data_IF_632041725121
#
_entry.id   IF_632041725121
#
_cell.length_a   1.000
_cell.length_b   1.000
_cell.length_c   1.000
_cell.angle_alpha   90.00
_cell.angle_beta   90.00
_cell.angle_gamma   90.00
#
_symmetry.space_group_name_H-M   'P 1'
#
loop_
_entity.id
_entity.type
_entity.pdbx_description
1 polymer ?
#
# COMPACT_ATOMS: atom_id res chain seq x y z
N UNK A 1 6.01 -7.43 -2.95
CA UNK A 1 5.13 -7.80 -3.53
C UNK A 1 3.88 -7.23 -2.80
N UNK A 2 3.16 -7.25 -4.30
CA UNK A 2 1.55 -5.89 -3.63
C UNK A 2 0.19 -7.15 -3.90
N UNK A 3 -0.81 -6.81 -3.70
CA UNK A 3 -2.16 -6.71 -3.58
C UNK A 3 -2.48 -6.67 -5.31
N UNK A 4 -3.39 -7.40 -5.51
CA UNK A 4 -4.12 -6.87 -6.84
C UNK A 4 -5.26 -6.13 -6.35
N UNK A 5 -4.81 -4.96 -7.68
CA UNK A 5 -6.04 -3.77 -7.85
C UNK A 5 -5.73 -2.72 -6.66
N UNK A 6 -3.91 -2.76 -5.67
CA UNK A 6 -3.59 -2.07 -5.06
C UNK A 6 -2.26 -1.98 -5.26
N UNK A 7 -1.59 -0.89 -5.17
CA UNK A 7 -0.70 -0.42 -5.42
C UNK A 7 0.28 -0.43 -6.98
N UNK A 8 -0.48 -0.84 -7.66
CA UNK A 8 -0.04 -0.22 -9.20
C UNK A 8 0.55 0.57 -9.71
N UNK A 9 0.17 1.73 -9.37
CA UNK A 9 0.88 3.00 -9.65
C UNK A 9 2.30 2.97 -8.87
N UNK A 10 2.49 2.88 -8.00
CA UNK A 10 3.61 2.68 -6.37
C UNK A 10 4.59 1.59 -7.65
N UNK A 11 4.07 0.11 -8.05
CA UNK A 11 5.18 -0.60 -8.66
C UNK A 11 5.57 -0.63 -9.89
N UNK A 12 4.40 0.44 -10.71
CA UNK A 12 5.14 0.94 -11.92
C UNK A 12 6.91 1.86 -11.72
N UNK A 13 6.68 2.29 -10.95
CA UNK A 13 7.93 3.06 -10.60
C UNK A 13 9.27 2.37 -10.17
N UNK A 14 8.75 0.94 -9.83
CA UNK A 14 9.69 0.00 -9.16
C UNK A 14 10.19 -1.38 -10.41
N UNK A 15 9.38 -2.03 -11.05
CA UNK A 15 9.17 -3.25 -11.89
C UNK A 15 10.04 -2.76 -12.92
N UNK A 16 10.16 -1.82 -13.78
CA UNK A 16 10.82 -1.39 -15.36
C UNK A 16 12.46 -1.60 -15.05
N UNK A 17 12.91 -1.92 -16.22
CA UNK A 17 14.13 -1.97 -15.96
C UNK A 17 14.72 -0.86 -15.79
N UNK A 18 14.06 0.45 -16.52
CA UNK A 18 14.88 1.79 -16.84
C UNK A 18 14.51 2.11 -15.55
N UNK A 19 13.47 1.61 -13.82
CA UNK A 19 13.51 2.44 -13.17
C UNK A 19 14.11 1.36 -11.67
N UNK A 20 13.37 1.19 -10.77
CA UNK A 20 14.60 -0.31 -9.68
C UNK A 20 14.86 -1.05 -10.93
N UNK A 21 14.27 -1.81 -11.39
CA UNK A 21 14.49 -3.42 -11.92
C UNK A 21 13.96 -4.38 -11.22
N UNK A 22 13.37 -4.02 -9.92
CA UNK A 22 13.02 -5.04 -9.13
C UNK A 22 11.94 -6.02 -9.18
N UNK A 23 11.66 -7.13 -9.11
CA UNK A 23 10.29 -8.11 -9.32
C UNK A 23 9.86 -7.51 -8.22
N UNK A 24 8.39 -7.58 -8.25
CA UNK A 24 7.06 -7.52 -7.59
C UNK A 24 6.05 -9.04 -7.74
N UNK A 25 5.53 -9.50 -6.80
CA UNK A 25 4.69 -11.18 -7.04
C UNK A 25 3.23 -10.15 -6.63
N UNK A 26 2.50 -10.39 -7.45
CA UNK A 26 1.29 -10.41 -6.92
C UNK A 26 0.37 -10.96 -6.00
N UNK A 27 -0.10 -10.58 -5.06
CA UNK A 27 -0.67 -11.33 -4.21
C UNK A 27 -2.46 -11.12 -5.41
N UNK A 28 -3.01 -12.43 -5.89
CA UNK A 28 -4.42 -12.16 -6.64
C UNK A 28 -5.33 -13.16 -5.63
N UNK A 29 -6.57 -12.93 -5.01
CA UNK A 29 -7.60 -13.31 -4.54
C UNK A 29 -8.57 -14.28 -5.80
N UNK A 30 -8.97 -15.52 -5.51
CA UNK A 30 -9.73 -15.84 -6.83
C UNK A 30 -10.50 -16.73 -5.94
N UNK A 31 -12.04 -16.30 -6.13
CA UNK A 31 -13.21 -16.82 -5.64
C UNK A 31 -14.46 -16.42 -6.13
N UNK A 32 -15.49 -16.92 -5.28
CA UNK A 32 -17.04 -15.96 -6.01
C UNK A 32 -17.11 -15.44 -4.81
N UNK A 33 -18.03 -14.48 -5.28
CA UNK A 33 -18.66 -12.99 -4.24
C UNK A 33 -18.72 -13.38 -2.65
N UNK A 34 -19.24 -14.85 -2.32
CA UNK A 34 -19.17 -14.87 -0.91
C UNK A 34 -17.82 -15.65 -0.70
N UNK A 35 -17.38 -16.28 -1.15
CA UNK A 35 -15.98 -16.39 -0.94
C UNK A 35 -14.68 -15.10 -0.32
N UNK A 36 -14.95 -13.92 -0.92
CA UNK A 36 -14.08 -12.80 -1.04
C UNK A 36 -14.69 -12.14 -0.14
N UNK A 37 -16.15 -12.14 0.47
CA UNK A 37 -16.54 -11.27 0.96
C UNK A 37 -15.59 -11.11 2.45
N UNK A 38 -15.05 -11.91 3.18
CA UNK A 38 -15.06 -11.19 4.15
C UNK A 38 -13.60 -10.89 3.57
N UNK A 39 -12.78 -11.45 2.99
CA UNK A 39 -11.66 -10.88 2.60
C UNK A 39 -11.64 -9.20 2.07
N UNK A 40 -12.62 -9.05 1.40
CA UNK A 40 -13.42 -7.38 1.31
C UNK A 40 -12.62 -6.63 2.67
N UNK A 41 -13.91 -7.38 2.90
CA UNK A 41 -13.80 -6.52 4.49
C UNK A 41 -12.77 -6.18 5.05
N UNK A 42 -11.77 -7.28 5.55
CA UNK A 42 -10.18 -6.95 5.78
C UNK A 42 -9.14 -6.10 5.28
N UNK A 43 -9.51 -6.13 4.00
CA UNK A 43 -9.12 -5.32 2.72
C UNK A 43 -9.17 -3.69 3.14
N UNK A 44 -10.59 -3.88 3.46
CA UNK A 44 -11.46 -2.40 3.73
C UNK A 44 -10.92 -1.33 5.00
N UNK A 45 -10.55 -2.14 6.01
CA UNK A 45 -10.08 -1.95 7.39
C UNK A 45 -8.75 -1.71 7.14
N UNK A 46 -8.09 -2.57 6.54
CA UNK A 46 -6.89 -2.38 6.56
C UNK A 46 -6.16 -1.43 5.74
N UNK A 47 -7.05 -1.07 4.29
CA UNK A 47 -5.93 0.21 3.90
C UNK A 47 -6.78 1.53 4.00
N UNK A 48 -7.68 1.52 4.37
CA UNK A 48 -8.53 2.88 4.87
C UNK A 48 -9.03 3.52 6.52
N UNK A 49 -7.99 2.69 7.28
CA UNK A 49 -7.25 3.22 8.43
C UNK A 49 -6.79 4.17 8.18
N UNK A 50 -6.56 5.83 9.10
CA UNK A 50 -6.26 6.47 8.98
C UNK A 50 -4.83 6.95 8.84
N UNK A 51 -4.01 5.65 9.72
CA UNK A 51 -2.98 5.77 9.89
C UNK A 51 -1.93 4.64 8.93
N UNK A 52 -3.30 3.95 8.09
CA UNK A 52 -2.67 3.61 6.26
C UNK A 52 -1.60 4.22 5.53
N UNK A 53 -0.95 3.90 5.25
CA UNK A 53 -0.15 4.81 4.03
C UNK A 53 -0.82 5.02 2.84
N UNK A 54 -1.57 4.15 2.33
CA UNK A 54 -2.74 3.87 1.32
C UNK A 54 -3.63 4.82 1.50
N UNK A 55 -4.07 5.08 2.82
CA UNK A 55 -5.26 6.48 3.15
C UNK A 55 -4.62 7.55 3.18
N UNK A 56 -3.22 8.10 3.71
CA UNK A 56 -2.50 9.05 3.22
C UNK A 56 -2.21 9.64 2.33
N UNK A 57 -1.57 8.68 1.51
CA UNK A 57 -1.26 8.95 0.23
C UNK A 57 -2.57 9.95 -0.96
N UNK A 58 -3.73 9.52 -0.66
CA UNK A 58 -4.54 10.17 -0.89
C UNK A 58 -5.10 11.08 -0.77
N UNK A 59 -4.88 11.59 0.77
CA UNK A 59 -5.05 12.77 1.09
C UNK A 59 -4.03 14.17 0.91
N UNK A 60 -4.52 14.80 0.01
CA UNK A 60 -4.04 16.52 -0.32
C UNK A 60 -3.20 17.05 0.82
N UNK A 61 -3.97 17.48 2.19
CA UNK A 61 -3.50 18.38 3.05
C UNK A 61 -2.12 17.30 4.03
N UNK A 62 -2.16 16.32 3.71
CA UNK A 62 -0.62 15.73 4.03
C UNK A 62 0.35 15.71 3.44
N UNK A 63 1.68 16.34 3.83
CA UNK A 63 2.62 17.08 3.41
C UNK A 63 3.39 15.71 2.80
N UNK A 64 4.04 15.33 2.07
CA UNK A 64 5.06 14.12 1.47
C UNK A 64 6.35 13.73 2.89
N UNK A 65 6.93 14.81 3.24
CA UNK A 65 7.77 14.58 4.70
C UNK A 65 7.72 13.93 5.53
N UNK A 66 5.84 14.12 5.83
CA UNK A 66 4.83 13.43 6.82
C UNK A 66 4.37 12.19 6.73
N UNK A 67 4.56 11.56 5.15
CA UNK A 67 4.51 10.34 4.40
C UNK A 67 5.64 9.58 4.47
N UNK A 68 6.75 10.09 4.19
CA UNK A 68 7.70 9.04 4.32
C UNK A 68 8.61 9.06 5.51
N UNK A 69 8.44 9.87 6.59
CA UNK A 69 9.42 10.37 7.09
C UNK A 69 9.25 8.59 7.79
N UNK A 70 11.13 9.00 9.00
CA UNK A 70 11.59 7.90 9.24
C UNK A 70 10.58 7.23 10.51
N UNK A 71 10.32 5.74 10.71
CA UNK A 71 9.95 5.40 12.30
C UNK A 71 10.43 5.26 12.92
N UNK A 72 11.68 4.65 13.08
CA UNK A 72 12.65 4.31 14.01
C UNK A 72 13.53 5.38 14.20
N UNK A 73 14.02 6.80 13.78
CA UNK A 73 14.13 8.16 14.60
C UNK A 73 12.46 8.73 15.00
N UNK A 74 11.39 8.43 14.76
CA UNK A 74 10.66 9.52 15.41
C UNK A 74 10.48 8.65 16.76
N UNK A 75 10.85 7.19 16.51
CA UNK A 75 10.67 6.03 18.03
C UNK A 75 11.54 6.64 18.85
N UNK A 76 12.98 6.79 18.57
CA UNK A 76 14.26 7.21 19.20
C UNK A 76 13.84 8.49 19.81
N UNK A 77 13.00 9.47 18.85
CA UNK A 77 13.28 10.66 19.81
C UNK A 77 12.35 11.06 20.75
N UNK A 78 11.57 9.24 21.44
CA UNK A 78 10.57 9.76 22.55
C UNK A 78 11.42 9.45 23.55
#
# INVERSE_FOLDING_TARGET
QKLHGMGDDLYAEVIPADRLGLPCRVYAPVGSHEDLLPYLVRRLLENGANSSFVNRITDEDVAIEDLIRDPVEAVSSF
#
